data_IF_063319728928
#
_entry.id   IF_063319728928
#
_cell.length_a   1.000
_cell.length_b   1.000
_cell.length_c   1.000
_cell.angle_alpha   90.00
_cell.angle_beta   90.00
_cell.angle_gamma   90.00
#
_symmetry.space_group_name_H-M   'P 1'
#
loop_
_entity.id
_entity.type
_entity.pdbx_description
1 polymer ?
#
# COMPACT_ATOMS: atom_id res chain seq x y z
N UNK A 1 22.73 9.56 -4.73
CA UNK A 1 20.81 9.94 -4.93
C UNK A 1 20.19 8.87 -5.17
N UNK A 2 19.05 9.27 -5.07
CA UNK A 2 18.21 7.67 -5.13
C UNK A 2 17.81 7.70 -6.83
N UNK A 3 17.53 6.22 -6.26
CA UNK A 3 17.04 5.87 -8.09
C UNK A 3 15.64 6.50 -8.54
N UNK A 4 15.79 6.70 -9.87
CA UNK A 4 14.15 7.76 -10.20
C UNK A 4 13.53 6.81 -10.16
N UNK A 5 13.15 5.62 -9.97
CA UNK A 5 11.42 4.86 -9.29
C UNK A 5 11.35 5.42 -8.11
N UNK A 6 12.16 5.33 -7.34
CA UNK A 6 11.94 6.15 -5.62
C UNK A 6 11.45 7.22 -6.23
N UNK A 7 12.35 8.30 -6.57
CA UNK A 7 11.48 9.62 -6.58
C UNK A 7 9.59 9.67 -7.28
N UNK A 8 9.70 9.21 -8.05
CA UNK A 8 8.39 9.53 -8.73
C UNK A 8 7.51 8.18 -8.01
N UNK A 9 7.77 7.48 -7.15
CA UNK A 9 6.80 6.78 -6.17
C UNK A 9 6.80 7.50 -5.29
N UNK A 10 7.65 8.98 -5.01
CA UNK A 10 7.35 9.66 -4.32
C UNK A 10 6.84 10.82 -4.17
N UNK A 11 7.04 11.29 -5.12
CA UNK A 11 6.52 12.59 -5.78
C UNK A 11 4.82 12.13 -6.57
N UNK A 12 4.60 10.76 -7.33
CA UNK A 12 3.44 10.38 -7.58
C UNK A 12 2.93 9.22 -6.79
N UNK A 13 2.90 9.26 -5.50
CA UNK A 13 2.17 7.88 -4.96
C UNK A 13 1.26 7.38 -6.04
N UNK A 14 1.07 5.76 -6.25
CA UNK A 14 0.07 4.90 -6.40
C UNK A 14 -0.89 4.72 -5.36
N UNK A 15 -1.64 4.32 -5.29
CA UNK A 15 -2.93 3.88 -4.65
C UNK A 15 -3.34 4.89 -3.02
N UNK A 16 -2.57 5.81 -2.76
CA UNK A 16 -3.00 6.39 -1.87
C UNK A 16 -4.10 6.15 -1.59
N UNK A 17 -4.58 6.18 -0.34
CA UNK A 17 -6.02 6.28 -0.37
C UNK A 17 -6.71 5.46 1.38
N UNK A 18 -7.87 4.76 1.35
CA UNK A 18 -8.36 4.15 2.47
C UNK A 18 -9.52 3.41 1.54
N UNK A 19 -9.83 2.03 2.24
CA UNK A 19 -11.14 1.65 1.72
C UNK A 19 -11.99 1.32 3.56
N UNK A 20 -13.13 1.17 3.15
CA UNK A 20 -14.16 0.89 4.41
C UNK A 20 -13.55 -0.35 5.39
N UNK A 21 -13.19 -0.16 6.75
CA UNK A 21 -12.92 -0.95 7.75
C UNK A 21 -13.86 -2.09 8.20
N UNK A 22 -15.13 -1.92 8.34
CA UNK A 22 -16.13 -2.59 8.31
C UNK A 22 -16.38 -3.65 7.60
N UNK A 23 -16.28 -3.51 5.67
CA UNK A 23 -16.46 -4.45 5.25
C UNK A 23 -15.68 -5.56 5.28
N UNK A 24 -16.36 -6.90 5.20
CA UNK A 24 -16.06 -8.10 5.77
C UNK A 24 -14.42 -8.56 5.00
N UNK A 25 -15.09 -7.95 3.30
CA UNK A 25 -13.85 -8.48 2.32
C UNK A 25 -12.15 -7.97 2.57
N UNK A 26 -12.04 -6.34 3.42
CA UNK A 26 -11.27 -5.51 3.42
C UNK A 26 -10.71 -5.92 4.86
N UNK A 27 -9.27 -6.69 4.88
CA UNK A 27 -7.94 -6.57 5.49
C UNK A 27 -7.18 -5.19 5.64
N UNK A 28 -7.41 -4.83 7.04
CA UNK A 28 -6.63 -3.75 7.49
C UNK A 28 -5.31 -3.80 8.47
N UNK A 29 -4.18 -3.36 7.98
CA UNK A 29 -2.74 -3.61 8.83
C UNK A 29 -2.19 -2.38 9.68
N UNK A 30 -2.17 -1.99 10.09
CA UNK A 30 -1.30 -0.29 10.79
C UNK A 30 -0.53 -0.74 11.33
N UNK A 31 0.27 -0.52 11.17
CA UNK A 31 2.15 -0.93 12.08
C UNK A 31 2.81 0.58 11.96
N UNK A 32 3.61 0.58 12.93
CA UNK A 32 4.47 1.36 13.33
C UNK A 32 3.83 2.38 14.98
N UNK A 33 4.84 3.28 14.74
CA UNK A 33 4.39 4.24 16.02
C UNK A 33 4.53 5.42 15.89
N UNK A 34 3.80 6.64 15.87
CA UNK A 34 4.79 8.19 15.80
C UNK A 34 6.02 8.69 16.59
N UNK A 35 6.26 7.97 17.32
CA UNK A 35 7.34 8.08 18.40
C UNK A 35 8.65 7.85 17.18
N UNK A 36 8.81 6.69 16.08
CA UNK A 36 9.50 6.40 15.60
C UNK A 36 9.45 6.53 14.11
N UNK A 37 8.60 7.86 14.00
CA UNK A 37 8.74 8.05 12.40
C UNK A 37 8.07 7.77 11.47
N UNK A 38 8.24 6.65 11.47
CA UNK A 38 7.21 5.96 10.76
C UNK A 38 5.94 4.90 10.98
N UNK A 39 4.97 5.29 10.64
CA UNK A 39 3.69 4.88 10.31
C UNK A 39 2.39 4.42 9.32
N UNK A 40 2.72 3.09 8.69
CA UNK A 40 1.54 2.90 8.05
C UNK A 40 0.53 2.02 8.33
N UNK A 41 -0.77 2.35 7.05
CA UNK A 41 -1.78 1.60 7.34
C UNK A 41 -1.99 1.25 5.57
N UNK A 42 -1.69 -0.34 5.87
CA UNK A 42 -1.77 -0.97 4.68
C UNK A 42 -3.40 -1.63 4.70
N UNK A 43 -4.43 -1.42 3.64
CA UNK A 43 -5.45 -2.18 3.27
C UNK A 43 -5.81 -2.67 1.65
N UNK A 44 -5.89 -3.93 1.94
CA UNK A 44 -6.39 -5.06 0.56
C UNK A 44 -7.79 -5.65 0.57
N UNK A 45 -8.40 -5.62 -0.69
CA UNK A 45 -9.56 -6.13 -0.62
C UNK A 45 -9.25 -7.31 -1.33
N UNK A 46 -10.38 -8.36 -0.86
CA UNK A 46 -10.23 -9.78 -1.17
C UNK A 46 -11.43 -10.35 -1.54
N UNK A 47 -11.51 -10.87 -2.42
CA UNK A 47 -12.56 -11.45 -3.09
C UNK A 47 -12.74 -13.15 -2.80
N UNK A 48 -14.34 -13.39 -2.94
CA UNK A 48 -14.47 -14.63 -2.22
C UNK A 48 -14.18 -15.69 -2.83
N UNK A 49 -13.11 -15.90 -3.54
CA UNK A 49 -11.99 -16.81 -4.11
C UNK A 49 -10.40 -16.67 -3.39
N UNK A 50 -10.52 -15.89 -2.41
CA UNK A 50 -9.03 -15.17 -1.69
C UNK A 50 -8.09 -14.58 -2.57
N UNK A 51 -8.80 -14.07 -3.90
CA UNK A 51 -7.63 -13.13 -4.69
C UNK A 51 -7.75 -11.74 -4.42
N UNK A 52 -6.78 -10.87 -4.04
CA UNK A 52 -6.80 -9.47 -3.73
C UNK A 52 -7.62 -8.54 -4.97
N UNK A 53 -8.12 -7.65 -4.76
CA UNK A 53 -8.79 -7.05 -5.93
C UNK A 53 -8.45 -5.47 -6.01
N UNK A 54 -8.29 -5.15 -4.60
CA UNK A 54 -7.63 -3.31 -4.55
C UNK A 54 -6.07 -3.52 -3.55
N UNK A 55 -5.97 -2.67 -3.76
CA UNK A 55 -4.99 -2.38 -2.53
C UNK A 55 -4.74 -0.84 -2.01
N UNK A 56 -4.87 -0.48 -1.21
CA UNK A 56 -4.94 1.22 -0.44
C UNK A 56 -3.48 1.43 0.28
N UNK A 57 -2.79 2.41 0.54
CA UNK A 57 -2.37 2.87 1.56
C UNK A 57 -2.33 4.42 2.50
N UNK A 58 -1.88 4.70 3.51
CA UNK A 58 -1.39 6.17 3.95
C UNK A 58 -0.26 5.82 5.09
N UNK A 59 0.23 6.14 4.56
CA UNK A 59 1.87 6.19 5.30
C UNK A 59 2.12 7.85 5.62
N UNK A 60 2.62 7.85 7.05
CA UNK A 60 3.43 8.91 7.27
C UNK A 60 5.00 8.55 7.83
N UNK A 61 5.81 9.09 7.18
CA UNK A 61 7.56 8.58 7.24
C UNK A 61 8.27 9.21 6.45
N UNK A 62 9.22 8.90 6.32
CA UNK A 62 10.53 9.19 5.07
C UNK A 62 9.84 9.38 3.88
N UNK A 63 10.57 10.08 2.82
CA UNK A 63 10.21 9.45 1.21
C UNK A 63 10.47 7.82 0.43
N UNK A 64 11.19 7.57 1.43
CA UNK A 64 11.59 6.04 1.17
C UNK A 64 10.47 5.51 1.70
N UNK A 65 9.85 5.74 2.91
CA UNK A 65 8.79 5.04 3.47
C UNK A 65 7.67 4.85 2.28
N UNK A 66 7.62 6.18 2.01
CA UNK A 66 6.30 6.41 1.21
C UNK A 66 6.31 5.94 0.10
N UNK A 67 7.37 5.49 -1.11
CA UNK A 67 7.82 5.28 -2.24
C UNK A 67 7.77 3.71 -1.90
N UNK A 68 8.45 3.41 -0.86
CA UNK A 68 8.14 1.79 -0.50
C UNK A 68 6.81 1.14 -0.51
N UNK A 69 6.05 2.09 0.19
CA UNK A 69 4.69 1.48 0.50
C UNK A 69 3.29 1.91 -0.89
N UNK A 70 4.23 2.78 -2.28
CA UNK A 70 3.55 3.13 -3.05
C UNK A 70 3.72 1.68 -4.11
N UNK A 71 4.78 1.20 -4.25
CA UNK A 71 5.71 -0.30 -4.70
C UNK A 71 4.86 -1.15 -4.46
N UNK A 72 4.96 -1.10 -3.21
CA UNK A 72 4.56 -2.63 -2.34
C UNK A 72 2.69 -2.86 -2.72
N UNK A 73 2.00 -1.50 -2.89
CA UNK A 73 0.69 -1.11 -3.31
C UNK A 73 0.76 -1.84 -5.04
N UNK A 74 1.05 -1.78 -5.50
CA UNK A 74 1.01 -1.74 -7.05
C UNK A 74 1.85 -3.49 -6.94
N UNK A 75 2.81 -3.48 -6.50
CA UNK A 75 2.77 -5.40 -6.83
C UNK A 75 1.58 -6.24 -6.24
N UNK A 76 1.40 -6.04 -5.06
CA UNK A 76 -0.08 -6.64 -4.61
C UNK A 76 -1.09 -6.69 -6.09
N UNK A 77 -1.13 -5.68 -6.39
CA UNK A 77 -1.98 -5.57 -7.38
C UNK A 77 -1.79 -6.24 -8.82
N UNK A 78 -0.50 -6.08 -9.42
CA UNK A 78 0.35 -6.75 -10.38
C UNK A 78 0.90 -8.20 -10.19
N UNK A 79 0.49 -8.58 -8.83
CA UNK A 79 0.48 -10.38 -8.63
C UNK A 79 -1.19 -10.87 -9.31
N UNK A 80 -2.02 -10.47 -9.20
CA UNK A 80 -3.09 -10.79 -9.50
C UNK A 80 -3.11 -11.05 -11.55
N UNK A 81 -2.52 -10.04 -12.15
CA UNK A 81 -2.19 -9.92 -13.52
C UNK A 81 -1.22 -11.25 -14.34
N UNK A 82 -0.62 -11.75 -13.33
CA UNK A 82 0.40 -12.75 -13.60
C UNK A 82 -0.06 -14.04 -13.34
N UNK A 83 -1.34 -14.06 -12.43
CA UNK A 83 -1.92 -15.68 -11.78
C UNK A 83 -2.86 -16.34 -12.89
N UNK A 84 -3.18 -15.65 -14.50
CA UNK A 84 -4.01 -16.19 -15.04
C UNK A 84 -3.19 -16.81 -16.25
#
# INVERSE_FOLDING_TARGET
>A
MYHENVIDHYENPRNVGSMDKSSKDVGTGLVGAPACGDVMKLQIQVDENGTIVDSKFKTFGCGSAIASSSVATEWLKAALQHAG
#
